data_IF_307908411689
#
_entry.id   IF_307908411689
#
_cell.length_a   1.000
_cell.length_b   1.000
_cell.length_c   1.000
_cell.angle_alpha   90.00
_cell.angle_beta   90.00
_cell.angle_gamma   90.00
#
_symmetry.space_group_name_H-M   'P 1'
#
loop_
_entity.id
_entity.type
_entity.pdbx_description
1 polymer ?
#
# COMPACT_ATOMS: atom_id res chain seq x y z
N UNK A 1 44.21 48.06 -16.39
CA UNK A 1 42.96 47.19 -16.51
C UNK A 1 41.91 47.56 -17.67
N UNK A 2 42.15 46.62 -18.60
CA UNK A 2 41.22 47.15 -19.83
C UNK A 2 40.06 47.18 -19.93
N UNK A 3 39.06 47.79 -20.64
CA UNK A 3 37.34 47.71 -20.69
C UNK A 3 37.15 46.20 -20.83
N UNK A 4 37.85 45.76 -21.88
CA UNK A 4 37.46 44.48 -22.44
C UNK A 4 37.87 43.08 -21.04
N UNK A 5 38.82 43.32 -20.71
CA UNK A 5 38.75 42.68 -19.69
C UNK A 5 37.84 42.24 -18.54
N UNK A 6 36.97 43.57 -17.84
CA UNK A 6 36.23 43.04 -17.09
C UNK A 6 34.94 43.03 -17.56
N UNK A 7 34.69 43.35 -19.11
CA UNK A 7 33.67 42.56 -19.58
C UNK A 7 33.28 41.48 -19.73
N UNK A 8 34.17 41.01 -19.86
CA UNK A 8 34.89 39.27 -19.91
C UNK A 8 34.73 39.02 -18.72
N UNK A 9 35.18 39.52 -17.56
CA UNK A 9 34.90 39.22 -16.24
C UNK A 9 33.49 38.94 -15.66
N UNK A 10 32.64 39.85 -16.52
CA UNK A 10 31.03 40.02 -15.55
C UNK A 10 30.62 38.88 -16.31
N UNK A 11 30.54 38.54 -18.18
CA UNK A 11 30.07 37.27 -18.50
C UNK A 11 30.78 36.06 -18.49
N UNK A 12 31.40 36.00 -17.77
CA UNK A 12 32.10 34.70 -16.80
C UNK A 12 31.15 34.34 -15.47
N UNK A 13 31.28 35.67 -14.73
CA UNK A 13 30.22 35.74 -13.24
C UNK A 13 29.08 35.54 -13.88
N UNK A 14 28.07 36.01 -15.06
CA UNK A 14 26.93 35.85 -15.11
C UNK A 14 26.59 34.54 -15.84
N UNK A 15 27.59 34.17 -16.35
CA UNK A 15 27.47 32.53 -17.39
C UNK A 15 27.53 31.42 -15.69
N UNK A 16 28.25 31.82 -15.03
CA UNK A 16 28.77 30.96 -12.93
C UNK A 16 27.29 31.07 -12.82
N UNK A 17 26.92 32.03 -12.36
CA UNK A 17 25.75 32.52 -11.39
C UNK A 17 24.83 31.40 -12.31
N UNK A 18 24.17 31.71 -13.44
CA UNK A 18 23.33 30.32 -14.09
C UNK A 18 23.64 29.27 -14.30
N UNK A 19 24.66 29.34 -14.32
CA UNK A 19 25.21 27.21 -14.21
C UNK A 19 24.94 27.20 -12.55
N UNK A 20 25.34 27.65 -11.61
CA UNK A 20 24.92 27.55 -10.01
C UNK A 20 23.64 27.11 -10.00
N UNK A 21 23.06 28.26 -10.65
CA UNK A 21 21.28 28.31 -9.94
C UNK A 21 20.94 27.04 -10.99
N UNK A 22 21.23 26.35 -12.03
CA UNK A 22 20.88 25.79 -12.72
C UNK A 22 20.95 24.40 -12.04
N UNK A 23 22.57 24.05 -11.54
CA UNK A 23 22.79 23.00 -10.30
C UNK A 23 22.26 22.74 -9.36
N UNK A 24 21.46 24.05 -8.81
CA UNK A 24 21.02 23.48 -7.90
C UNK A 24 19.39 23.05 -7.71
N UNK A 25 18.71 24.13 -8.92
CA UNK A 25 17.67 23.54 -9.34
C UNK A 25 17.35 22.17 -9.76
N UNK A 26 18.41 21.55 -10.37
CA UNK A 26 18.75 20.22 -10.44
C UNK A 26 18.76 19.13 -9.27
N UNK A 27 19.67 19.50 -8.20
CA UNK A 27 19.73 18.97 -7.11
C UNK A 27 18.16 19.05 -6.53
N UNK A 28 17.77 20.35 -5.86
CA UNK A 28 16.20 19.93 -5.40
C UNK A 28 15.42 19.19 -6.03
N UNK A 29 15.21 19.22 -7.78
CA UNK A 29 14.74 17.86 -8.10
C UNK A 29 14.69 17.20 -7.95
N UNK A 30 16.31 16.27 -7.92
CA UNK A 30 16.98 15.23 -7.48
C UNK A 30 16.38 14.94 -6.24
N UNK A 31 16.28 15.61 -5.37
CA UNK A 31 15.70 15.77 -3.70
C UNK A 31 14.21 15.00 -3.68
N UNK A 32 12.98 15.66 -4.54
CA UNK A 32 11.99 15.72 -4.27
C UNK A 32 11.70 14.13 -5.37
N UNK A 33 12.41 13.61 -6.01
CA UNK A 33 12.25 12.53 -7.03
C UNK A 33 12.64 10.92 -5.85
N UNK A 34 13.60 11.52 -5.51
CA UNK A 34 14.25 10.62 -4.25
C UNK A 34 13.12 9.98 -3.79
N UNK A 35 12.56 11.13 -2.71
CA UNK A 35 11.97 11.17 -1.89
C UNK A 35 10.80 9.96 -1.87
N UNK A 36 9.70 10.82 -3.40
CA UNK A 36 8.61 10.10 -3.68
C UNK A 36 9.00 8.80 -3.98
N UNK A 37 10.28 8.29 -4.38
CA UNK A 37 10.59 7.03 -4.86
C UNK A 37 10.67 6.58 -3.63
N UNK A 38 11.36 7.03 -2.53
CA UNK A 38 11.36 5.94 -1.35
C UNK A 38 10.00 5.63 -0.94
N UNK A 39 9.17 7.11 -0.50
CA UNK A 39 7.94 6.68 -0.31
C UNK A 39 7.42 5.07 -0.47
N UNK A 40 7.72 5.42 -2.05
CA UNK A 40 6.83 4.53 -3.44
C UNK A 40 7.24 3.04 -2.69
N UNK A 41 8.87 2.72 -2.45
CA UNK A 41 9.25 1.62 -2.32
C UNK A 41 8.75 1.10 -0.61
N UNK A 42 8.79 1.74 0.27
CA UNK A 42 8.44 1.39 1.52
C UNK A 42 6.41 1.03 1.36
N UNK A 43 6.01 2.28 0.71
CA UNK A 43 4.83 1.90 0.58
C UNK A 43 4.44 0.32 -0.12
N UNK A 44 4.82 0.24 -0.92
CA UNK A 44 4.88 -0.92 -1.27
C UNK A 44 5.57 -2.47 -0.86
N UNK A 45 6.42 -2.13 -0.01
CA UNK A 45 6.84 -3.35 1.06
C UNK A 45 5.93 -3.41 2.32
N UNK A 46 5.29 -2.72 2.44
CA UNK A 46 4.09 -2.40 3.67
C UNK A 46 2.95 -2.94 3.62
N UNK A 47 2.56 -2.96 2.05
CA UNK A 47 1.51 -3.62 1.57
C UNK A 47 1.56 -4.68 1.44
N UNK A 48 2.66 -5.12 0.63
CA UNK A 48 3.14 -6.63 0.67
C UNK A 48 3.36 -7.65 1.58
N UNK A 49 3.93 -6.89 2.63
CA UNK A 49 3.79 -7.39 4.12
C UNK A 49 2.42 -8.05 5.07
N UNK A 50 0.92 -7.09 4.52
CA UNK A 50 0.05 -7.41 4.86
C UNK A 50 -0.56 -8.33 4.28
N UNK A 51 -0.71 -8.37 2.44
CA UNK A 51 -1.44 -9.16 2.00
C UNK A 51 -0.79 -10.54 1.98
N UNK A 52 0.69 -10.39 2.24
CA UNK A 52 1.73 -11.73 2.95
C UNK A 52 0.92 -12.54 4.31
N UNK A 53 0.99 -11.49 4.87
CA UNK A 53 0.23 -12.03 6.08
C UNK A 53 -1.19 -12.54 5.86
N UNK A 54 -2.03 -12.03 5.45
CA UNK A 54 -3.18 -12.79 5.07
C UNK A 54 -3.28 -13.58 4.30
N UNK A 55 -2.54 -13.94 3.43
CA UNK A 55 -2.34 -15.21 2.59
C UNK A 55 -1.60 -16.30 3.33
N UNK A 56 -1.24 -16.41 4.27
CA UNK A 56 -0.67 -17.34 5.55
C UNK A 56 -2.30 -17.70 6.12
N UNK A 57 -3.14 -16.79 6.64
CA UNK A 57 -4.09 -17.39 7.28
C UNK A 57 -5.44 -18.63 6.64
N UNK A 58 -6.14 -18.91 7.11
CA UNK A 58 -7.15 -19.67 6.75
C UNK A 58 -8.22 -19.00 5.97
N UNK A 59 -9.23 -19.44 5.00
CA UNK A 59 -9.91 -18.28 4.02
C UNK A 59 -10.85 -17.91 5.42
N UNK A 60 -11.51 -18.81 6.19
CA UNK A 60 -12.49 -18.54 7.45
C UNK A 60 -12.20 -19.38 8.54
N UNK A 61 -12.19 -18.45 9.62
CA UNK A 61 -12.16 -19.40 10.96
C UNK A 61 -13.39 -20.57 11.17
N UNK A 62 -14.22 -20.62 10.58
CA UNK A 62 -14.77 -22.07 10.31
C UNK A 62 -14.02 -23.28 9.36
N UNK A 63 -13.39 -22.95 8.47
CA UNK A 63 -12.43 -23.44 7.91
C UNK A 63 -11.55 -23.80 7.91
N UNK A 64 -10.77 -23.21 9.67
CA UNK A 64 -9.68 -23.74 9.66
C UNK A 64 -8.81 -25.27 10.10
N UNK A 65 -9.89 -26.14 11.04
CA UNK A 65 -10.20 -27.03 11.16
C UNK A 65 -11.30 -28.25 10.72
N UNK A 66 -11.91 -27.87 9.77
CA UNK A 66 -13.58 -28.12 9.04
C UNK A 66 -12.97 -27.79 7.59
N UNK A 67 -13.39 -28.95 6.33
CA UNK A 67 -13.85 -28.38 5.18
C UNK A 67 -15.67 -27.84 4.75
N UNK A 68 -15.80 -26.81 4.42
CA UNK A 68 -17.20 -26.31 3.88
C UNK A 68 -17.20 -26.65 2.67
N UNK A 69 -18.37 -27.07 2.33
CA UNK A 69 -19.19 -28.15 1.72
C UNK A 69 -19.86 -27.28 1.32
N UNK A 70 -20.82 -25.96 1.61
CA UNK A 70 -22.14 -25.30 1.27
C UNK A 70 -21.46 -23.95 2.03
N UNK A 71 -22.04 -22.86 0.85
CA UNK A 71 -21.75 -21.53 0.99
C UNK A 71 -22.18 -21.28 2.15
N UNK A 72 -23.45 -21.68 2.86
CA UNK A 72 -24.10 -21.42 3.56
C UNK A 72 -22.90 -21.71 5.27
N UNK A 73 -21.91 -22.16 5.33
CA UNK A 73 -20.93 -22.72 6.45
C UNK A 73 -20.17 -21.78 6.83
N UNK A 74 -19.82 -20.32 5.67
CA UNK A 74 -18.92 -19.28 5.70
C UNK A 74 -19.03 -18.40 6.38
N UNK A 75 -18.73 -17.81 6.71
CA UNK A 75 -19.15 -16.45 7.91
C UNK A 75 -20.12 -15.59 6.80
N UNK A 76 -21.06 -14.67 7.54
CA UNK A 76 -21.91 -14.02 7.07
C UNK A 76 -21.83 -12.89 7.24
N UNK A 77 -21.00 -12.28 8.37
CA UNK A 77 -20.05 -11.27 8.35
C UNK A 77 -18.40 -10.98 8.24
N UNK A 78 -18.04 -10.32 7.46
CA UNK A 78 -16.51 -10.36 7.16
C UNK A 78 -16.41 -9.12 8.18
N UNK A 79 -14.76 -9.25 9.44
CA UNK A 79 -14.35 -8.63 9.93
C UNK A 79 -14.19 -9.50 11.61
N UNK A 80 -13.11 -8.61 11.75
CA UNK A 80 -12.55 -9.07 12.94
C UNK A 80 -13.90 -9.60 13.84
N UNK A 81 -13.65 -10.48 14.86
CA UNK A 81 -14.55 -11.03 15.74
C UNK A 81 -14.25 -10.91 17.02
N UNK A 82 -15.29 -10.77 18.20
CA UNK A 82 -15.28 -10.60 19.02
C UNK A 82 -14.09 -11.51 20.38
N UNK A 83 -12.94 -10.42 20.39
CA UNK A 83 -11.75 -10.28 21.10
C UNK A 83 -10.35 -10.25 19.99
N UNK A 84 -10.78 -9.88 18.97
CA UNK A 84 -9.48 -9.26 17.48
C UNK A 84 -9.63 -8.04 17.30
N UNK A 85 -8.97 -7.73 18.61
CA UNK A 85 -8.80 -6.02 18.55
C UNK A 85 -7.37 -5.21 17.79
N UNK A 86 -6.83 -6.78 16.92
CA UNK A 86 -5.79 -5.82 16.38
C UNK A 86 -4.86 -7.18 15.30
N UNK A 87 -4.02 -6.81 14.46
CA UNK A 87 -3.50 -7.41 13.81
C UNK A 87 -3.22 -8.90 14.20
N UNK A 88 -2.61 -8.65 14.96
CA UNK A 88 -1.78 -10.05 15.71
C UNK A 88 -2.90 -11.22 16.04
N UNK A 89 -4.15 -10.86 16.41
CA UNK A 89 -5.18 -11.75 17.16
C UNK A 89 -6.08 -12.28 15.70
N UNK A 90 -5.69 -11.76 14.39
CA UNK A 90 -6.31 -12.24 12.90
C UNK A 90 -5.74 -13.49 12.87
N UNK A 91 -7.30 -14.32 12.96
CA UNK A 91 -6.88 -15.97 12.53
C UNK A 91 -7.36 -16.25 11.13
N UNK A 92 -8.33 -15.59 10.63
CA UNK A 92 -8.94 -15.58 9.40
C UNK A 92 -8.09 -14.39 8.57
N UNK A 93 -8.96 -14.63 7.00
CA UNK A 93 -8.72 -13.66 6.27
C UNK A 93 -9.05 -12.66 6.13
N UNK A 94 -10.61 -13.12 6.76
CA UNK A 94 -11.76 -11.86 6.40
C UNK A 94 -11.43 -11.09 7.84
N UNK A 95 -10.92 -11.35 8.77
CA UNK A 95 -10.22 -10.02 9.80
C UNK A 95 -9.74 -8.91 9.19
N UNK A 96 -9.59 -8.90 8.23
CA UNK A 96 -8.56 -7.57 7.18
C UNK A 96 -9.40 -6.21 7.02
N UNK A 97 -10.64 -6.84 7.15
CA UNK A 97 -11.52 -5.79 6.99
C UNK A 97 -12.24 -5.22 7.85
N UNK A 98 -11.40 -3.66 7.76
CA UNK A 98 -11.91 -2.20 7.76
C UNK A 98 -10.90 -2.13 9.10
N UNK A 99 -10.35 -3.17 9.20
CA UNK A 99 -8.44 -2.80 9.25
C UNK A 99 -8.07 -1.26 9.08
N UNK A 100 -7.17 -0.81 10.02
CA UNK A 100 -6.15 0.33 10.22
C UNK A 100 -5.50 0.70 10.86
N UNK A 101 -4.11 1.05 10.71
CA UNK A 101 -3.19 1.52 11.16
C UNK A 101 -2.13 2.61 10.72
N UNK A 102 -1.37 2.73 11.40
CA UNK A 102 -0.94 4.00 11.36
C UNK A 102 1.04 4.07 11.41
N UNK A 103 2.13 3.82 10.44
CA UNK A 103 3.41 3.64 10.76
C UNK A 103 4.24 4.92 10.69
N UNK A 104 4.78 5.42 11.14
CA UNK A 104 5.60 6.17 11.12
C UNK A 104 7.37 5.38 10.82
N UNK A 105 8.12 6.20 9.88
CA UNK A 105 8.87 5.72 9.34
C UNK A 105 9.86 7.37 9.57
N UNK A 106 10.76 7.01 10.20
CA UNK A 106 11.49 8.19 10.47
C UNK A 106 12.38 8.76 9.44
N UNK A 107 12.37 9.72 8.63
CA UNK A 107 13.31 10.23 8.47
C UNK A 107 12.63 9.67 6.78
N UNK A 108 11.60 9.05 6.57
CA UNK A 108 10.79 9.12 4.82
C UNK A 108 9.35 9.43 5.33
N UNK A 109 8.10 9.03 6.06
CA UNK A 109 6.88 9.79 6.11
C UNK A 109 6.19 8.54 7.45
N UNK A 110 4.75 9.19 7.46
CA UNK A 110 3.89 8.51 8.06
C UNK A 110 2.95 8.12 7.19
N UNK A 111 3.09 6.60 7.19
CA UNK A 111 2.29 5.88 6.28
C UNK A 111 0.82 5.52 6.91
N UNK A 112 0.13 5.81 6.44
CA UNK A 112 -1.47 4.89 6.43
C UNK A 112 -2.01 4.39 6.13
N UNK A 113 -1.93 2.93 6.59
CA UNK A 113 -3.03 1.55 5.87
C UNK A 113 -4.16 1.18 6.40
N UNK A 114 -4.63 0.30 5.25
CA UNK A 114 -6.21 -0.34 5.56
C UNK A 114 -6.24 -1.40 4.82
N UNK A 115 -7.13 -2.43 4.88
CA UNK A 115 -7.62 -3.23 4.26
C UNK A 115 -8.87 -3.26 4.66
N UNK A 116 -9.39 -3.94 3.12
CA UNK A 116 -10.85 -4.50 2.43
C UNK A 116 -10.83 -5.31 2.43
N UNK A 117 -11.63 -6.21 2.92
CA UNK A 117 -12.17 -8.01 1.97
C UNK A 117 -13.69 -7.94 1.61
N UNK A 118 -14.38 -8.52 0.78
CA UNK A 118 -15.13 -8.58 0.19
C UNK A 118 -15.31 -9.55 -0.14
N UNK A 119 -16.59 -10.50 -0.50
CA UNK A 119 -16.81 -11.24 -1.29
C UNK A 119 -16.69 -11.20 -2.63
N UNK A 120 -16.57 -11.85 -3.46
CA UNK A 120 -16.54 -11.59 -5.02
C UNK A 120 -17.18 -12.51 -5.80
N UNK A 121 -18.14 -12.62 -6.83
CA UNK A 121 -18.58 -12.82 -7.77
C UNK A 121 -17.68 -13.28 -9.40
N UNK A 122 -17.17 -14.39 -9.62
CA UNK A 122 -16.77 -14.89 -11.07
C UNK A 122 -17.10 -14.43 -12.54
N UNK A 123 -18.37 -13.60 -12.33
CA UNK A 123 -18.77 -13.11 -13.17
C UNK A 123 -18.44 -11.77 -12.87
N UNK A 124 -18.16 -10.61 -11.64
CA UNK A 124 -18.10 -9.51 -11.66
C UNK A 124 -16.75 -9.29 -10.48
N UNK A 125 -15.56 -9.35 -10.95
CA UNK A 125 -14.52 -9.82 -10.18
C UNK A 125 -14.27 -8.31 -9.70
N UNK A 126 -14.31 -7.46 -9.90
CA UNK A 126 -14.30 -5.93 -9.81
C UNK A 126 -15.35 -5.07 -9.14
N UNK A 127 -16.75 -5.91 -8.91
CA UNK A 127 -17.84 -5.42 -8.11
C UNK A 127 -17.35 -6.05 -6.24
N UNK A 128 -18.40 -6.08 -5.39
CA UNK A 128 -18.75 -6.98 -4.09
C UNK A 128 -20.20 -7.58 -4.68
N UNK A 129 -20.13 -8.95 -3.41
CA UNK A 129 -21.18 -9.30 -3.41
C UNK A 129 -21.59 -9.73 -1.98
N UNK A 130 -23.10 -9.04 -1.82
CA UNK A 130 -23.32 -9.43 -0.65
C UNK A 130 -23.73 -10.48 -0.13
N UNK A 131 -23.49 -11.55 -0.91
CA UNK A 131 -23.86 -13.06 -0.56
C UNK A 131 -22.24 -13.62 -0.58
N UNK A 132 -22.40 -14.87 -0.05
CA UNK A 132 -20.86 -15.42 0.68
C UNK A 132 -21.01 -15.68 -1.27
N UNK A 133 -19.27 -16.26 -1.20
CA UNK A 133 -18.88 -16.74 -2.70
C UNK A 133 -18.09 -17.75 -2.17
N UNK A 134 -17.15 -18.32 -2.96
CA UNK A 134 -15.69 -18.75 -2.54
C UNK A 134 -14.52 -18.53 -2.96
N UNK A 135 -14.87 -16.88 -3.56
CA UNK A 135 -13.79 -15.93 -3.50
C UNK A 135 -13.52 -14.65 -2.48
N UNK A 136 -12.87 -14.37 -2.07
CA UNK A 136 -12.76 -13.20 -1.31
C UNK A 136 -11.38 -12.18 -1.78
N UNK A 137 -11.71 -11.04 -1.89
CA UNK A 137 -11.10 -10.07 -2.87
C UNK A 137 -10.67 -9.44 -1.29
N UNK A 138 -9.19 -8.90 -1.33
CA UNK A 138 -8.27 -8.27 -0.01
C UNK A 138 -7.88 -7.02 -0.85
N UNK A 139 -8.21 -5.54 -0.54
CA UNK A 139 -7.45 -4.64 -0.87
C UNK A 139 -6.66 -4.22 0.34
N UNK A 140 -5.60 -3.86 -0.11
CA UNK A 140 -4.73 -3.15 0.42
C UNK A 140 -4.74 -1.84 0.14
N UNK A 141 -4.76 -0.72 0.90
CA UNK A 141 -4.41 0.63 0.73
C UNK A 141 -3.09 1.12 1.74
N UNK A 142 -2.14 2.02 1.09
CA UNK A 142 -1.31 2.53 1.53
C UNK A 142 -0.94 3.85 1.29
N UNK A 143 -1.29 4.90 2.44
CA UNK A 143 -0.90 6.19 2.26
C UNK A 143 0.32 7.09 2.75
N UNK A 144 1.27 7.59 1.90
CA UNK A 144 2.18 8.15 2.60
C UNK A 144 1.45 9.78 3.15
N UNK A 145 1.87 10.46 3.95
CA UNK A 145 1.42 11.47 4.52
C UNK A 145 1.78 12.70 3.74
N UNK A 146 3.06 12.57 3.05
CA UNK A 146 3.33 13.45 1.68
C UNK A 146 3.20 12.98 0.09
N UNK A 147 2.57 11.78 0.47
CA UNK A 147 2.41 11.19 -0.82
C UNK A 147 1.01 12.06 -1.60
N UNK A 148 0.93 12.13 -2.80
CA UNK A 148 -0.38 12.72 -3.59
C UNK A 148 -1.20 11.48 -3.75
N UNK A 149 -0.71 10.40 -3.67
CA UNK A 149 -1.50 9.15 -4.09
C UNK A 149 -1.51 7.93 -3.29
N UNK A 150 -2.66 7.09 -3.33
CA UNK A 150 -2.49 6.01 -2.20
C UNK A 150 -2.29 4.84 -3.34
N UNK A 151 -1.55 3.77 -2.84
CA UNK A 151 -1.02 2.59 -3.25
C UNK A 151 -2.24 2.25 -2.79
N UNK A 152 -2.86 0.87 -4.35
CA UNK A 152 -3.24 0.26 -3.86
C UNK A 152 -3.13 -1.06 -4.08
N UNK A 153 -3.46 -2.55 -3.75
CA UNK A 153 -2.76 -3.36 -3.78
C UNK A 153 -3.98 -4.56 -3.55
N UNK A 154 -4.56 -5.45 -4.54
CA UNK A 154 -5.37 -6.37 -4.40
C UNK A 154 -4.84 -7.63 -4.69
N UNK A 155 -5.86 -8.95 -3.76
CA UNK A 155 -5.96 -9.92 -3.88
C UNK A 155 -6.49 -10.96 -3.91
N UNK A 156 -7.07 -11.54 -4.76
CA UNK A 156 -8.40 -12.68 -4.75
C UNK A 156 -7.86 -14.01 -3.92
N UNK A 157 -8.35 -14.46 -3.08
CA UNK A 157 -8.63 -15.88 -2.41
C UNK A 157 -9.45 -16.32 -2.54
N UNK A 158 -8.96 -18.05 -3.16
CA UNK A 158 -9.92 -18.33 -3.29
C UNK A 158 -9.89 -19.98 -2.54
N UNK A 159 -11.33 -20.14 -2.40
CA UNK A 159 -11.25 -21.72 -0.79
C UNK A 159 -11.16 -22.73 -2.04
N UNK A 160 -10.21 -23.54 -1.29
CA UNK A 160 -10.02 -24.61 -2.13
C UNK A 160 -9.26 -25.81 -1.05
N UNK A 161 -9.61 -27.35 -0.91
CA UNK A 161 -9.80 -28.26 0.26
C UNK A 161 -8.97 -29.27 -0.80
N UNK A 162 -7.80 -30.01 -0.60
CA UNK A 162 -7.28 -31.14 -1.14
C UNK A 162 -8.22 -32.10 -0.06
N UNK A 163 -8.58 -33.29 -0.80
CA UNK A 163 -9.25 -34.65 -0.80
C UNK A 163 -8.33 -35.77 -0.40
#
# INVERSE_FOLDING_TARGET
MNTGQTLLTIIAIVLLGSNVVSINRTFTQHGVVLQHTEIGIFGVSLAMSILEEAQGKAFDHVTADSFATSLNELSSSLGAEGGESSRHFFNDFDDYNGWRDTVTIDGVDTFYRWARVVYVDTSNINGFSSSRTWHKKLSVNVKGSNAQDTLQMQYIFSYWSFR
#
